data_IF_007132413038
#
_entry.id   IF_007132413038
#
_cell.length_a   1.000
_cell.length_b   1.000
_cell.length_c   1.000
_cell.angle_alpha   90.00
_cell.angle_beta   90.00
_cell.angle_gamma   90.00
#
_symmetry.space_group_name_H-M   'P 1'
#
loop_
_entity.id
_entity.type
_entity.pdbx_description
1 polymer ?
#
# COMPACT_ATOMS: atom_id res chain seq x y z
N UNK A 1 -3.84 -13.12 -9.31
CA UNK A 1 -2.50 -13.80 -10.41
C UNK A 1 -2.52 -13.02 -11.68
N UNK A 2 -3.21 -13.19 -12.65
CA UNK A 2 -3.79 -12.56 -14.23
C UNK A 2 -3.43 -10.90 -13.23
N UNK A 3 -4.88 -11.20 -13.28
CA UNK A 3 -5.16 -9.53 -12.96
C UNK A 3 -3.46 -8.40 -12.38
N UNK A 4 -2.66 -8.78 -11.38
CA UNK A 4 -2.00 -8.21 -10.84
C UNK A 4 -0.53 -8.16 -12.30
N UNK A 5 -0.30 -9.39 -12.77
CA UNK A 5 0.71 -9.66 -13.83
C UNK A 5 -0.26 -8.23 -15.11
N UNK A 6 -1.16 -8.60 -15.48
CA UNK A 6 -1.92 -7.81 -16.20
C UNK A 6 -1.63 -6.00 -16.55
N UNK A 7 -2.02 -5.74 -14.81
CA UNK A 7 -1.72 -4.43 -14.31
C UNK A 7 -0.13 -4.18 -14.93
N UNK A 8 0.67 -5.05 -14.29
CA UNK A 8 2.25 -4.65 -14.32
C UNK A 8 2.53 -4.27 -16.04
N UNK A 9 2.20 -5.55 -16.96
CA UNK A 9 2.18 -5.25 -18.09
C UNK A 9 1.82 -4.18 -18.88
N UNK A 10 0.19 -3.82 -18.24
CA UNK A 10 -0.42 -2.89 -19.22
C UNK A 10 0.13 -1.62 -18.66
N UNK A 11 1.02 -1.34 -17.88
CA UNK A 11 1.81 0.16 -17.24
C UNK A 11 3.04 0.40 -18.18
N UNK A 12 2.96 -0.52 -19.00
CA UNK A 12 4.99 0.14 -19.68
C UNK A 12 4.69 1.38 -19.81
N UNK A 13 5.55 1.90 -19.32
CA UNK A 13 5.62 4.22 -19.74
C UNK A 13 4.94 4.36 -18.73
N UNK A 14 4.13 3.50 -17.85
CA UNK A 14 3.17 4.17 -17.28
C UNK A 14 3.28 3.55 -15.62
N UNK A 15 2.51 4.54 -14.44
CA UNK A 15 2.53 3.66 -13.24
C UNK A 15 1.22 2.78 -13.09
N UNK A 16 1.78 1.78 -12.48
CA UNK A 16 0.56 0.77 -11.91
C UNK A 16 -0.29 1.05 -11.27
N UNK A 17 -1.53 0.81 -11.04
CA UNK A 17 -2.49 0.96 -10.45
C UNK A 17 -3.75 -0.19 -10.10
N UNK A 18 -3.26 -0.83 -8.55
CA UNK A 18 -3.94 -1.74 -7.53
C UNK A 18 -4.98 -0.89 -7.31
N UNK A 19 -5.26 -2.26 -7.06
CA UNK A 19 -6.57 -2.35 -5.52
C UNK A 19 -6.41 -3.27 -4.19
N UNK A 20 -6.37 -2.38 -2.97
CA UNK A 20 -6.03 -2.43 -1.92
C UNK A 20 -7.59 -2.98 -1.06
N UNK A 21 -7.53 -4.45 -0.78
CA UNK A 21 -8.81 -4.42 -0.02
C UNK A 21 -8.35 -4.34 1.30
N UNK A 22 -9.32 -3.97 2.31
CA UNK A 22 -9.36 -3.50 3.78
C UNK A 22 -9.09 -4.79 4.30
N UNK A 23 -8.44 -5.64 5.29
CA UNK A 23 -8.36 -6.94 5.93
C UNK A 23 -8.94 -6.22 7.56
N UNK A 24 -8.42 -5.25 7.82
CA UNK A 24 -8.98 -4.63 9.23
C UNK A 24 -8.71 -2.68 9.01
N UNK A 25 -9.70 -2.42 9.86
CA UNK A 25 -10.13 -1.21 9.65
C UNK A 25 -9.01 -0.36 11.15
N UNK A 26 -8.44 -1.29 11.67
CA UNK A 26 -7.80 -1.03 12.96
C UNK A 26 -8.64 -0.41 13.73
N UNK A 27 -7.91 0.13 14.89
CA UNK A 27 -8.57 0.68 16.32
C UNK A 27 -7.51 1.28 16.83
N UNK A 28 -7.65 2.40 18.09
CA UNK A 28 -6.59 2.83 18.73
C UNK A 28 -5.51 1.90 19.33
N UNK A 29 -6.00 1.10 19.24
CA UNK A 29 -4.77 -0.02 20.01
C UNK A 29 -4.50 -0.96 19.00
N UNK A 30 -4.99 -0.84 17.74
CA UNK A 30 -4.65 -2.03 16.81
C UNK A 30 -4.37 -1.31 15.18
N UNK A 31 -3.36 -2.03 14.24
CA UNK A 31 -3.03 -0.96 13.22
C UNK A 31 -4.38 -1.31 12.27
N UNK A 32 -4.53 -0.83 11.11
CA UNK A 32 -5.41 -1.20 10.18
C UNK A 32 -4.36 -1.76 8.96
N UNK A 33 -4.94 -2.48 8.46
CA UNK A 33 -4.12 -3.79 7.86
C UNK A 33 -5.25 -3.66 6.37
N UNK A 34 -4.17 -3.30 4.81
CA UNK A 34 -5.08 -3.77 4.19
C UNK A 34 -3.92 -3.90 3.36
N UNK A 35 -4.97 -5.41 2.37
CA UNK A 35 -4.12 -6.43 1.15
C UNK A 35 -4.51 -6.20 -0.39
N UNK A 36 -3.06 -5.97 -0.75
CA UNK A 36 -3.17 -6.03 -2.29
C UNK A 36 -3.21 -7.12 -2.84
N UNK A 37 -3.59 -7.57 -4.06
CA UNK A 37 -3.59 -9.16 -4.55
C UNK A 37 -2.55 -9.45 -5.28
N UNK A 38 -0.96 -8.86 -5.08
CA UNK A 38 -0.01 -9.71 -5.82
C UNK A 38 1.14 -9.32 -5.30
N UNK A 39 2.21 -9.38 -5.83
CA UNK A 39 3.69 -9.35 -5.55
C UNK A 39 4.42 -8.47 -6.24
N UNK A 40 3.57 -6.56 -6.29
CA UNK A 40 3.71 -5.73 -7.73
C UNK A 40 5.38 -5.23 -7.40
N UNK A 41 5.49 -5.30 -6.05
CA UNK A 41 6.76 -4.60 -5.33
C UNK A 41 7.66 -5.69 -5.71
N UNK A 42 8.09 -6.61 -6.42
CA UNK A 42 8.83 -7.80 -6.65
C UNK A 42 9.80 -7.72 -7.83
N UNK A 43 9.26 -6.05 -8.70
CA UNK A 43 9.92 -6.04 -10.04
C UNK A 43 11.15 -5.45 -10.21
N UNK A 44 10.51 -4.02 -8.98
CA UNK A 44 11.89 -3.11 -9.10
C UNK A 44 12.54 -2.93 -7.96
N UNK A 45 13.73 -2.29 -7.79
CA UNK A 45 14.09 -1.50 -6.42
C UNK A 45 12.97 -0.66 -5.71
N UNK A 46 12.93 0.22 -6.33
CA UNK A 46 12.15 1.86 -5.91
C UNK A 46 11.43 2.28 -6.99
N UNK A 47 10.19 3.05 -6.62
CA UNK A 47 9.12 3.03 -7.92
C UNK A 47 7.95 3.92 -6.86
N UNK A 48 6.85 3.88 -7.40
CA UNK A 48 5.56 4.62 -7.33
C UNK A 48 4.47 3.35 -7.61
N UNK A 49 3.59 3.82 -7.07
CA UNK A 49 2.56 2.68 -7.39
C UNK A 49 1.20 3.90 -6.84
N UNK A 50 0.02 3.64 -8.12
CA UNK A 50 -1.46 3.91 -7.22
C UNK A 50 -2.23 2.81 -6.64
N UNK A 51 -2.53 3.04 -5.69
CA UNK A 51 -2.98 2.34 -4.61
C UNK A 51 -4.71 2.84 -4.35
N UNK A 52 -5.75 2.10 -4.93
CA UNK A 52 -6.98 2.74 -4.74
C UNK A 52 -7.34 2.01 -3.48
N UNK A 53 -7.54 2.67 -2.23
CA UNK A 53 -7.76 2.00 -0.66
C UNK A 53 -9.65 1.78 -0.81
N UNK A 54 -9.55 0.52 -0.57
CA UNK A 54 -11.47 -0.03 -0.33
C UNK A 54 -11.78 0.19 0.65
N UNK A 55 -11.56 1.38 1.64
CA UNK A 55 -12.23 1.39 2.96
C UNK A 55 -11.03 1.92 3.61
N UNK A 56 -11.52 3.00 4.36
CA UNK A 56 -10.85 4.09 5.64
C UNK A 56 -10.50 3.23 6.67
N UNK A 57 -9.99 3.83 7.47
CA UNK A 57 -9.63 3.40 8.73
C UNK A 57 -10.23 4.31 9.50
N UNK A 58 -10.26 3.75 10.95
CA UNK A 58 -10.98 4.70 11.77
C UNK A 58 -10.89 5.49 12.45
N UNK A 59 -11.23 6.41 12.86
CA UNK A 59 -10.80 8.02 12.76
C UNK A 59 -9.38 8.07 13.29
N UNK A 60 -9.11 6.86 14.18
CA UNK A 60 -7.25 6.80 14.36
C UNK A 60 -6.68 5.73 14.92
N UNK A 61 -6.06 5.41 14.40
CA UNK A 61 -5.06 3.56 14.13
C UNK A 61 -3.75 3.95 14.58
N UNK A 62 -3.52 3.00 15.25
CA UNK A 62 -2.03 2.74 15.77
C UNK A 62 -0.51 2.81 14.60
N UNK A 63 -1.50 2.22 13.56
CA UNK A 63 -0.56 2.44 11.90
C UNK A 63 -1.32 1.76 10.89
N UNK A 64 -0.73 1.85 9.77
CA UNK A 64 -1.25 1.23 8.78
C UNK A 64 -0.33 0.49 8.17
N UNK A 65 -0.50 -0.68 7.60
CA UNK A 65 -0.02 -1.77 7.39
C UNK A 65 -0.29 -2.67 5.75
N UNK A 66 -0.02 -2.78 5.04
CA UNK A 66 0.17 -3.05 3.77
C UNK A 66 0.81 -4.68 3.79
N UNK A 67 -0.14 -5.54 3.28
CA UNK A 67 0.30 -7.00 2.87
C UNK A 67 0.25 -7.58 1.69
N UNK A 68 1.66 -7.97 1.19
CA UNK A 68 1.30 -8.26 -0.12
C UNK A 68 2.13 -9.63 0.01
N UNK A 69 1.37 -10.51 -0.95
CA UNK A 69 2.04 -11.62 -0.90
C UNK A 69 2.35 -12.47 0.20
N UNK A 70 1.80 -12.35 0.99
CA UNK A 70 2.05 -12.50 2.96
C UNK A 70 3.51 -11.85 3.69
N UNK A 71 3.81 -11.06 2.82
CA UNK A 71 4.63 -10.20 3.81
C UNK A 71 4.10 -8.84 3.82
N UNK A 72 4.21 -8.54 5.15
CA UNK A 72 3.56 -7.31 6.07
C UNK A 72 4.57 -6.14 6.06
N UNK A 73 4.11 -4.57 5.76
CA UNK A 73 4.84 -3.86 5.82
C UNK A 73 4.24 -2.46 6.48
N UNK A 74 4.66 -1.50 7.29
CA UNK A 74 4.56 -0.32 7.74
C UNK A 74 4.21 0.11 6.54
N UNK A 75 2.83 1.34 6.16
CA UNK A 75 2.70 2.38 5.41
C UNK A 75 3.19 3.44 6.39
N UNK A 76 4.51 4.48 5.88
CA UNK A 76 4.49 5.22 6.48
C UNK A 76 4.09 6.81 5.98
N UNK A 77 4.43 7.63 6.35
CA UNK A 77 4.26 9.21 6.01
C UNK A 77 4.96 9.79 5.00
N UNK A 78 5.48 10.75 4.33
CA UNK A 78 5.95 10.95 4.07
C UNK A 78 7.52 11.14 4.42
N UNK A 79 7.56 11.52 5.69
CA UNK A 79 8.46 11.90 6.62
C UNK A 79 8.93 10.45 7.55
N UNK A 80 8.17 9.60 6.98
CA UNK A 80 8.79 8.18 7.74
C UNK A 80 8.17 7.73 9.22
N UNK A 81 6.86 8.51 9.23
CA UNK A 81 6.49 8.58 10.41
C UNK A 81 5.31 7.37 10.46
N UNK A 82 4.88 6.78 11.53
CA UNK A 82 3.75 5.91 10.98
C UNK A 82 2.24 6.72 10.69
N UNK A 83 1.71 6.05 9.94
CA UNK A 83 -0.18 7.11 9.73
C UNK A 83 -0.78 6.30 10.76
N UNK A 84 -1.30 7.25 10.94
CA UNK A 84 -2.48 7.34 11.86
C UNK A 84 -4.06 7.48 11.58
N UNK A 85 -4.13 7.67 10.27
CA UNK A 85 -5.11 7.65 9.32
C UNK A 85 -4.88 7.05 8.00
N UNK A 86 -6.41 7.32 7.44
CA UNK A 86 -6.06 7.07 5.78
C UNK A 86 -7.29 6.70 5.21
N UNK A 87 -7.55 7.68 4.27
CA UNK A 87 -9.24 7.61 3.29
C UNK A 87 -8.91 6.61 2.40
N UNK A 88 -10.21 6.35 2.48
CA UNK A 88 -10.30 5.80 1.05
C UNK A 88 -10.26 6.14 -0.28
N UNK A 89 -9.50 5.56 -0.91
CA UNK A 89 -9.78 6.30 -2.51
C UNK A 89 -8.35 6.05 -2.63
N UNK A 90 -8.02 6.55 -4.10
CA UNK A 90 -6.22 6.62 -4.68
C UNK A 90 -5.27 7.26 -3.90
N UNK A 91 -4.41 6.65 -3.89
CA UNK A 91 -3.43 7.44 -3.31
C UNK A 91 -1.98 7.03 -3.49
N UNK A 92 -0.71 7.79 -3.75
CA UNK A 92 0.34 7.40 -4.43
C UNK A 92 1.07 6.92 -2.93
N UNK A 93 1.71 5.74 -3.33
CA UNK A 93 2.83 5.72 -2.62
C UNK A 93 4.06 5.08 -3.61
N UNK A 94 5.38 5.61 -2.72
CA UNK A 94 6.33 5.23 -2.88
C UNK A 94 7.06 4.21 -2.48
N UNK A 95 7.60 3.28 -3.02
CA UNK A 95 8.17 2.07 -2.52
C UNK A 95 9.88 2.09 -2.63
N UNK A 96 10.65 1.39 -1.60
CA UNK A 96 12.04 1.39 -1.79
C UNK A 96 12.17 -0.63 -1.36
N UNK A 97 12.31 -1.11 -1.99
CA UNK A 97 12.48 -2.32 -1.66
C UNK A 97 13.76 -2.63 -0.82
N UNK A 98 14.84 -2.28 -1.60
CA UNK A 98 16.24 -2.69 -0.54
C UNK A 98 15.85 -1.81 1.31
N UNK A 99 15.23 -0.81 1.25
CA UNK A 99 15.26 -0.42 2.62
C UNK A 99 13.90 -0.75 3.23
N UNK A 100 12.97 -2.10 2.61
CA UNK A 100 11.76 -2.66 2.88
C UNK A 100 10.85 -1.60 3.39
N UNK A 101 10.59 -0.26 2.76
CA UNK A 101 10.10 0.59 3.20
C UNK A 101 8.92 0.95 1.99
N UNK A 102 7.99 1.36 2.30
CA UNK A 102 6.81 2.21 2.20
C UNK A 102 6.06 3.46 2.65
N UNK A 103 6.14 4.17 1.43
CA UNK A 103 6.01 6.03 2.20
C UNK A 103 4.65 6.63 0.99
N UNK A 104 3.64 6.96 2.00
CA UNK A 104 2.56 7.14 1.24
C UNK A 104 3.04 8.95 0.84
N UNK A 105 2.72 9.47 -0.48
CA UNK A 105 3.07 11.02 -0.98
C UNK A 105 1.79 11.69 -0.91
N UNK A 106 1.01 11.40 -1.46
CA UNK A 106 -0.35 11.79 -1.29
C UNK A 106 -1.50 11.28 -0.69
#
# INVERSE_FOLDING_TARGET
MAECFNGYVGNRGGVPIVEATQSSAGSATTNAIYTLPCHIFGRGCKGIIVVNFLGATTATVTGVNISVGGSTRPLLSPTGEALTTLTTGFHIIAFDKPNNRLNLIV
#
